data_IF_630801190826
#
_entry.id   IF_630801190826
#
_cell.length_a   1.000
_cell.length_b   1.000
_cell.length_c   1.000
_cell.angle_alpha   90.00
_cell.angle_beta   90.00
_cell.angle_gamma   90.00
#
_symmetry.space_group_name_H-M   'P 1'
#
loop_
_entity.id
_entity.type
_entity.pdbx_description
1 polymer ?
#
# COMPACT_ATOMS: atom_id res chain seq x y z
N UNK A 1 3.50 -7.37 -42.63
CA UNK A 1 2.79 -8.77 -41.63
C UNK A 1 3.05 -8.23 -40.74
N UNK A 2 4.65 -8.26 -40.00
CA UNK A 2 5.45 -7.83 -38.93
C UNK A 2 4.79 -6.78 -38.15
N UNK A 3 3.96 -5.61 -38.36
CA UNK A 3 3.89 -4.03 -37.95
C UNK A 3 2.26 -4.93 -37.10
N UNK A 4 1.65 -5.64 -37.35
CA UNK A 4 0.25 -6.39 -36.85
C UNK A 4 0.97 -7.42 -35.77
N UNK A 5 2.02 -8.35 -36.05
CA UNK A 5 2.51 -9.23 -35.13
C UNK A 5 2.33 -8.17 -34.13
N UNK A 6 3.74 -7.19 -34.48
CA UNK A 6 4.16 -6.30 -32.73
C UNK A 6 2.57 -5.78 -31.85
N UNK A 7 1.89 -5.60 -32.39
CA UNK A 7 0.67 -4.81 -31.95
C UNK A 7 0.21 -6.33 -31.27
N UNK A 8 -0.35 -6.84 -31.81
CA UNK A 8 -0.65 -8.75 -30.85
C UNK A 8 0.31 -9.10 -29.90
N UNK A 9 1.31 -8.14 -29.84
CA UNK A 9 2.06 -8.76 -28.73
C UNK A 9 2.59 -7.87 -27.26
N UNK A 10 2.50 -6.11 -27.91
CA UNK A 10 2.31 -5.40 -27.13
C UNK A 10 1.16 -5.09 -25.81
N UNK A 11 -0.10 -5.57 -26.89
CA UNK A 11 -1.15 -5.22 -26.31
C UNK A 11 -1.76 -6.29 -25.01
N UNK A 12 -1.26 -7.35 -25.12
CA UNK A 12 -1.58 -8.51 -24.05
C UNK A 12 -0.38 -8.23 -22.49
N UNK A 13 0.67 -7.42 -23.13
CA UNK A 13 1.79 -7.13 -22.15
C UNK A 13 1.22 -5.85 -21.57
N UNK A 14 0.40 -4.64 -22.05
CA UNK A 14 0.17 -3.98 -21.61
C UNK A 14 -0.56 -4.16 -20.67
N UNK A 15 -2.06 -5.09 -21.15
CA UNK A 15 -2.98 -5.51 -20.18
C UNK A 15 -2.29 -5.96 -18.85
N UNK A 16 -1.51 -6.92 -19.17
CA UNK A 16 -1.43 -7.79 -17.84
C UNK A 16 -0.25 -7.02 -16.94
N UNK A 17 0.37 -5.86 -17.40
CA UNK A 17 0.76 -4.81 -16.38
C UNK A 17 -0.15 -4.00 -15.66
N UNK A 18 -1.28 -3.40 -16.47
CA UNK A 18 -2.28 -3.09 -15.88
C UNK A 18 -3.36 -3.84 -14.91
N UNK A 19 -3.04 -5.22 -15.11
CA UNK A 19 -4.02 -6.27 -14.05
C UNK A 19 -3.05 -5.84 -12.50
N UNK A 20 -1.60 -6.22 -12.86
CA UNK A 20 -0.68 -6.25 -11.58
C UNK A 20 -0.73 -4.91 -11.05
N UNK A 21 -0.17 -3.79 -11.35
CA UNK A 21 -0.72 -2.39 -11.14
C UNK A 21 -2.08 -1.97 -10.10
N UNK A 22 -3.14 -2.55 -10.45
CA UNK A 22 -4.77 -2.92 -9.99
C UNK A 22 -4.70 -3.32 -8.51
N UNK A 23 -3.58 -4.26 -8.25
CA UNK A 23 -3.97 -4.52 -6.30
C UNK A 23 -3.91 -3.87 -5.82
N UNK A 24 -4.72 -3.46 -5.66
CA UNK A 24 -4.70 -2.56 -4.36
C UNK A 24 -4.92 -3.54 -2.99
N UNK A 25 -3.95 -4.03 -2.09
CA UNK A 25 -3.88 -5.08 -0.87
C UNK A 25 -4.52 -4.32 0.01
N UNK A 26 -6.21 -4.19 0.20
CA UNK A 26 -6.84 -3.45 1.47
C UNK A 26 -6.15 -4.61 2.50
N UNK A 27 -5.55 -4.52 3.65
CA UNK A 27 -4.96 -5.26 4.90
C UNK A 27 -5.75 -4.68 5.47
N UNK A 28 -6.93 -5.68 6.05
CA UNK A 28 -7.61 -5.53 6.80
C UNK A 28 -7.39 -5.18 8.24
N UNK A 29 -7.77 -4.29 9.28
CA UNK A 29 -7.00 -4.32 10.83
C UNK A 29 -7.17 -5.69 11.37
N UNK A 30 -6.31 -6.60 11.92
CA UNK A 30 -6.07 -7.60 12.83
C UNK A 30 -7.17 -7.00 13.82
N UNK A 31 -8.33 -7.51 13.93
CA UNK A 31 -8.65 -7.69 15.46
C UNK A 31 -8.32 -8.09 16.58
N UNK A 32 -8.06 -7.02 17.60
CA UNK A 32 -7.43 -7.56 18.56
C UNK A 32 -8.61 -7.54 19.98
N UNK A 33 -8.62 -9.51 19.76
CA UNK A 33 -9.59 -10.11 20.37
C UNK A 33 -8.97 -10.18 21.82
N UNK A 34 -8.17 -9.59 22.64
CA UNK A 34 -7.64 -9.56 23.94
C UNK A 34 -7.61 -7.80 24.49
N UNK A 35 -8.37 -7.36 25.15
CA UNK A 35 -8.37 -6.51 26.11
C UNK A 35 -8.40 -6.81 27.51
N UNK A 36 -7.02 -7.39 27.84
CA UNK A 36 -7.31 -7.64 29.38
C UNK A 36 -7.06 -5.81 29.93
N UNK A 37 -8.16 -5.69 30.49
CA UNK A 37 -7.85 -4.03 31.73
C UNK A 37 -6.98 -4.96 32.75
N UNK A 38 -5.98 -4.53 32.32
CA UNK A 38 -5.05 -4.34 33.61
C UNK A 38 -5.25 -2.73 33.84
N UNK A 39 -5.00 -2.07 35.15
CA UNK A 39 -4.71 -0.83 35.60
C UNK A 39 -3.99 0.24 35.14
N UNK A 40 -4.19 1.54 35.19
CA UNK A 40 -3.67 2.65 34.11
C UNK A 40 -3.00 2.27 33.12
N UNK A 41 -3.21 2.29 31.85
CA UNK A 41 -2.46 2.20 30.92
C UNK A 41 -1.96 3.24 30.78
N UNK A 42 -0.16 3.70 31.05
CA UNK A 42 0.86 3.91 30.64
C UNK A 42 0.50 4.24 29.17
N UNK A 43 -0.28 4.95 28.51
CA UNK A 43 -0.77 5.57 27.13
C UNK A 43 0.88 5.70 26.45
N UNK A 44 1.47 4.76 26.75
CA UNK A 44 2.20 4.56 25.14
C UNK A 44 2.19 5.39 24.30
N UNK A 45 2.96 6.23 23.84
CA UNK A 45 2.44 7.18 22.17
C UNK A 45 2.27 5.77 21.21
N UNK A 46 1.21 6.15 20.98
CA UNK A 46 0.43 4.86 20.13
C UNK A 46 1.02 5.33 18.49
N UNK A 47 2.15 4.50 17.93
CA UNK A 47 3.13 4.30 16.93
C UNK A 47 2.15 4.16 16.13
N UNK A 48 1.92 4.82 15.25
CA UNK A 48 1.16 4.79 13.95
C UNK A 48 1.83 4.57 12.66
N UNK A 49 1.74 3.34 11.94
CA UNK A 49 2.49 3.33 10.40
C UNK A 49 1.43 4.39 9.41
N UNK A 50 2.65 5.28 8.69
CA UNK A 50 2.08 6.22 7.55
C UNK A 50 2.44 5.18 6.61
N UNK A 51 1.77 4.51 5.50
CA UNK A 51 2.09 4.30 4.05
C UNK A 51 3.05 5.21 3.79
N UNK A 52 3.80 5.02 2.22
CA UNK A 52 4.15 5.73 1.48
C UNK A 52 3.28 6.22 0.75
N UNK A 53 3.78 7.80 0.31
CA UNK A 53 2.48 8.56 -0.60
C UNK A 53 3.49 9.78 -1.47
N UNK A 54 2.69 10.18 -2.33
CA UNK A 54 3.52 11.26 -3.30
C UNK A 54 3.15 12.34 -2.42
N UNK A 55 4.20 13.21 -1.93
CA UNK A 55 4.11 14.52 -1.21
C UNK A 55 3.90 15.34 -2.44
N UNK A 56 3.79 16.96 -1.56
CA UNK A 56 3.93 17.85 -2.80
C UNK A 56 4.69 18.13 -3.32
N UNK A 57 5.02 18.44 -4.20
CA UNK A 57 6.08 19.09 -5.39
C UNK A 57 6.60 17.26 -5.76
N UNK A 58 5.74 16.38 -6.39
CA UNK A 58 6.04 15.32 -6.90
C UNK A 58 6.97 14.24 -6.80
N UNK A 59 7.37 14.36 -4.62
CA UNK A 59 8.40 14.06 -4.50
C UNK A 59 7.48 12.35 -3.69
N UNK A 60 8.64 11.33 -3.72
CA UNK A 60 8.44 9.89 -3.14
C UNK A 60 8.72 10.36 -1.26
N UNK A 61 7.43 10.12 -0.79
CA UNK A 61 7.87 9.91 0.91
C UNK A 61 7.76 8.64 1.21
N UNK A 62 8.50 7.93 1.68
CA UNK A 62 8.73 6.69 2.11
C UNK A 62 8.22 6.20 3.44
N UNK A 63 7.47 4.65 3.09
CA UNK A 63 6.45 4.56 4.40
C UNK A 63 7.21 5.13 6.14
N UNK A 64 6.76 5.49 6.87
CA UNK A 64 7.67 5.64 8.39
C UNK A 64 6.25 5.29 9.75
N UNK A 65 7.26 4.83 11.01
CA UNK A 65 6.25 5.04 11.86
C UNK A 65 6.35 6.78 12.37
N UNK A 66 5.12 7.37 12.71
CA UNK A 66 4.62 8.19 13.30
C UNK A 66 3.95 8.28 14.53
N UNK A 67 4.47 9.09 15.34
CA UNK A 67 4.23 8.93 16.98
C UNK A 67 2.64 10.15 16.99
N UNK A 68 1.82 9.89 17.33
CA UNK A 68 0.44 10.46 17.63
C UNK A 68 0.42 10.87 19.02
#
# INVERSE_FOLDING_TARGET
MHRITSRLAIAPLLLAASIFLSGCIVAAPRPVRHVRVVTPVQVEPARVWVPGYWGPRHVWVEGHWRYR
#
